data_IF_485542494144
#
_entry.id   IF_485542494144
#
_cell.length_a   1.000
_cell.length_b   1.000
_cell.length_c   1.000
_cell.angle_alpha   90.00
_cell.angle_beta   90.00
_cell.angle_gamma   90.00
#
_symmetry.space_group_name_H-M   'P 1'
#
loop_
_entity.id
_entity.type
_entity.pdbx_description
1 polymer ?
#
# COMPACT_ATOMS: atom_id res chain seq x y z
N UNK A 1 8.44 1.94 -7.66
CA UNK A 1 8.96 2.71 -6.58
C UNK A 1 7.54 3.82 -6.36
N UNK A 2 7.48 4.26 -5.29
CA UNK A 2 6.94 5.08 -4.56
C UNK A 2 7.95 6.41 -4.27
N UNK A 3 6.75 7.75 -4.70
CA UNK A 3 8.00 9.08 -3.57
C UNK A 3 7.55 8.91 -2.54
N UNK A 4 8.48 8.93 -1.65
CA UNK A 4 8.41 9.41 -0.48
C UNK A 4 8.36 10.73 0.37
N UNK A 5 7.60 11.06 1.38
CA UNK A 5 7.00 12.29 1.66
C UNK A 5 7.87 13.02 2.07
N UNK A 6 8.01 14.37 2.12
CA UNK A 6 9.07 15.05 2.59
C UNK A 6 8.55 15.57 4.34
N UNK A 7 9.27 16.11 5.28
CA UNK A 7 9.05 16.79 6.14
C UNK A 7 7.85 17.74 6.70
N UNK A 8 7.71 18.06 5.27
CA UNK A 8 6.86 19.67 4.69
C UNK A 8 5.23 19.34 4.82
N UNK A 9 5.18 17.31 4.88
CA UNK A 9 3.83 17.18 4.90
C UNK A 9 2.87 17.60 6.35
N UNK A 10 1.67 17.79 5.74
CA UNK A 10 1.07 17.80 7.15
C UNK A 10 -0.02 16.63 7.63
N UNK A 11 -0.99 16.34 8.37
CA UNK A 11 -1.98 15.85 8.45
C UNK A 11 -3.20 15.51 7.77
N UNK A 12 -3.42 15.11 6.82
CA UNK A 12 -4.63 14.65 6.14
C UNK A 12 -6.31 13.90 7.49
N UNK A 13 -6.87 14.66 7.49
CA UNK A 13 -7.89 14.33 7.79
C UNK A 13 -9.17 14.08 6.98
N UNK A 14 -9.47 12.82 7.10
CA UNK A 14 -10.81 11.86 5.97
C UNK A 14 -11.84 11.70 6.51
N UNK A 15 -12.86 11.54 5.98
CA UNK A 15 -14.27 10.62 6.68
C UNK A 15 -13.77 9.25 6.76
N UNK A 16 -14.17 8.34 7.59
CA UNK A 16 -14.46 7.03 7.70
C UNK A 16 -14.33 6.50 6.32
N UNK A 17 -15.44 6.58 5.99
CA UNK A 17 -15.97 6.04 4.47
C UNK A 17 -14.55 6.32 3.50
N UNK A 18 -14.23 7.65 3.63
CA UNK A 18 -13.21 7.40 2.33
C UNK A 18 -11.97 6.64 2.53
N UNK A 19 -11.20 6.30 3.90
CA UNK A 19 -10.65 5.46 4.49
C UNK A 19 -10.66 3.97 4.16
N UNK A 20 -12.18 3.73 4.40
CA UNK A 20 -12.74 2.33 3.96
C UNK A 20 -12.38 2.30 2.13
N UNK A 21 -12.80 2.87 1.79
CA UNK A 21 -12.81 2.70 -0.16
C UNK A 21 -11.25 3.15 -0.51
N UNK A 22 -10.42 3.56 0.71
CA UNK A 22 -9.21 3.23 0.28
C UNK A 22 -8.45 2.34 0.38
N UNK A 23 -8.75 1.28 1.39
CA UNK A 23 -8.82 -0.28 1.66
C UNK A 23 -8.26 -0.24 3.13
N UNK A 24 -8.17 0.49 3.70
CA UNK A 24 -8.26 0.50 5.19
C UNK A 24 -8.87 -0.47 5.66
N UNK A 25 -8.99 -0.94 6.89
CA UNK A 25 -9.75 -2.25 7.85
C UNK A 25 -10.02 -1.09 9.02
N UNK A 26 -11.61 -1.44 9.01
CA UNK A 26 -12.11 -0.65 9.97
C UNK A 26 -11.84 -0.51 11.63
N UNK A 27 -10.77 -1.65 11.84
CA UNK A 27 -10.02 -1.73 12.98
C UNK A 27 -9.20 -0.87 13.08
N UNK A 28 -7.94 -0.31 11.86
CA UNK A 28 -7.41 0.39 12.26
C UNK A 28 -7.74 1.59 11.74
N UNK A 29 -8.50 2.93 11.84
CA UNK A 29 -9.39 3.28 11.64
C UNK A 29 -8.82 4.84 13.07
N UNK A 30 -9.26 4.25 14.20
CA UNK A 30 -9.13 5.12 15.16
C UNK A 30 -7.71 5.59 15.19
N UNK A 31 -7.06 5.19 15.09
CA UNK A 31 -5.63 5.44 15.24
C UNK A 31 -4.56 6.06 14.05
N UNK A 32 -5.21 5.77 12.54
CA UNK A 32 -4.85 6.29 11.84
C UNK A 32 -4.51 7.67 11.28
N UNK A 33 -3.63 8.50 11.49
CA UNK A 33 -3.16 9.76 10.92
C UNK A 33 -2.73 9.14 9.42
N UNK A 34 -3.29 10.12 8.56
CA UNK A 34 -2.52 10.33 7.26
C UNK A 34 -2.05 11.45 7.42
N UNK A 35 -1.30 11.41 6.02
CA UNK A 35 -0.42 12.73 5.49
C UNK A 35 -0.86 12.93 3.93
N UNK A 36 -0.10 14.48 3.88
CA UNK A 36 -0.44 15.10 2.54
C UNK A 36 0.83 15.43 2.84
N UNK A 37 1.30 15.76 0.75
CA UNK A 37 2.25 16.59 0.19
C UNK A 37 1.55 17.97 0.37
N UNK A 38 2.69 19.21 0.94
CA UNK A 38 2.39 20.39 0.67
C UNK A 38 3.12 21.27 0.02
N UNK A 39 4.51 21.01 -0.24
CA UNK A 39 5.39 21.79 -1.25
C UNK A 39 6.16 22.65 0.21
N UNK A 40 7.92 22.70 -0.26
CA UNK A 40 8.53 23.77 0.15
C UNK A 40 9.68 24.22 -0.23
N UNK A 41 10.77 24.99 -0.37
CA UNK A 41 11.56 25.31 -0.71
C UNK A 41 12.91 23.95 -1.15
N UNK A 42 12.67 23.14 -0.07
CA UNK A 42 13.50 21.68 0.23
C UNK A 42 13.10 20.72 -0.30
N UNK A 43 11.92 20.51 -1.27
CA UNK A 43 11.32 19.20 -1.40
C UNK A 43 10.91 19.78 -3.32
N UNK A 44 10.49 18.27 -3.56
CA UNK A 44 9.96 18.34 -4.84
C UNK A 44 8.87 18.23 -4.58
N UNK A 45 7.18 18.94 -4.74
CA UNK A 45 6.49 19.14 -4.96
C UNK A 45 5.97 18.24 -3.40
N UNK A 46 6.26 18.28 -1.99
CA UNK A 46 6.41 17.83 -0.99
C UNK A 46 6.80 16.64 -0.74
N UNK A 47 7.97 15.90 -1.69
CA UNK A 47 7.98 14.84 -1.95
C UNK A 47 9.54 15.20 -1.86
N UNK A 48 10.19 14.10 -1.35
CA UNK A 48 12.04 13.79 -1.05
C UNK A 48 12.56 12.29 -0.84
N UNK A 49 12.80 11.88 -1.95
CA UNK A 49 13.56 10.57 -1.85
C UNK A 49 12.11 9.24 -2.51
N UNK A 50 12.61 7.98 -3.17
CA UNK A 50 11.60 6.99 -3.21
C UNK A 50 11.71 6.01 -2.33
N UNK A 51 11.09 4.98 -2.23
CA UNK A 51 11.11 3.66 -1.84
C UNK A 51 10.25 2.91 -2.65
N UNK A 52 11.02 1.44 -2.70
CA UNK A 52 9.81 0.41 -2.89
C UNK A 52 9.01 -0.27 -1.93
N UNK A 53 7.72 -0.15 -2.88
CA UNK A 53 7.07 -1.23 -2.37
C UNK A 53 6.64 -2.47 -3.09
N UNK A 54 6.83 -3.96 -2.12
CA UNK A 54 7.10 -5.16 -2.71
C UNK A 54 5.59 -6.11 -2.37
N UNK A 55 5.82 -7.13 -3.32
CA UNK A 55 5.00 -8.28 -2.63
C UNK A 55 5.76 -8.97 -2.71
N UNK A 56 5.84 -10.34 -1.35
CA UNK A 56 7.14 -11.12 -1.66
C UNK A 56 5.78 -12.33 -1.08
N UNK A 57 6.15 -13.20 -2.02
CA UNK A 57 5.14 -14.59 -2.37
C UNK A 57 6.11 -15.88 -2.24
N UNK A 58 6.52 -16.48 -1.06
CA UNK A 58 7.09 -17.66 -1.23
C UNK A 58 6.28 -18.49 -1.79
N UNK A 59 6.77 -19.44 -2.44
CA UNK A 59 6.56 -20.90 -2.80
C UNK A 59 5.99 -21.49 -1.93
N UNK A 60 4.74 -21.78 -1.12
CA UNK A 60 4.47 -22.83 -0.56
C UNK A 60 4.03 -24.03 -0.79
N UNK A 61 4.02 -25.32 -0.58
CA UNK A 61 3.72 -26.43 -0.88
C UNK A 61 2.32 -26.31 -1.83
N UNK A 62 1.42 -25.60 -1.14
CA UNK A 62 0.12 -25.42 -1.37
C UNK A 62 0.18 -24.56 -3.26
N UNK A 63 0.99 -23.51 -3.38
CA UNK A 63 1.10 -22.71 -3.99
C UNK A 63 1.81 -23.48 -5.23
N UNK A 64 3.22 -24.60 -4.92
CA UNK A 64 3.39 -25.33 -5.22
C UNK A 64 2.84 -26.23 -6.34
N UNK A 65 1.39 -26.91 -5.76
CA UNK A 65 0.47 -28.09 -5.90
C UNK A 65 -0.76 -27.05 -6.90
N UNK A 66 -0.78 -26.15 -6.93
CA UNK A 66 -1.72 -25.05 -8.40
C UNK A 66 -0.47 -25.03 -9.10
N UNK A 67 0.60 -24.74 -9.29
CA UNK A 67 1.40 -24.38 -10.35
C UNK A 67 1.67 -25.79 -10.88
N UNK A 68 1.94 -26.92 -10.26
CA UNK A 68 2.18 -28.23 -11.17
C UNK A 68 0.75 -28.83 -11.27
N UNK A 69 -0.80 -28.07 -11.09
CA UNK A 69 -1.97 -28.54 -11.74
C UNK A 69 -2.51 -27.42 -12.40
N UNK A 70 -1.14 -26.73 -13.39
CA UNK A 70 -1.18 -25.32 -14.40
C UNK A 70 -2.32 -24.68 -14.27
N UNK A 71 -2.49 -24.16 -12.72
CA UNK A 71 -3.63 -23.78 -12.12
C UNK A 71 -3.18 -21.69 -12.85
N UNK A 72 -4.17 -21.22 -13.24
CA UNK A 72 -4.20 -19.19 -13.07
C UNK A 72 -3.52 -18.80 -11.89
N UNK A 73 -3.39 -17.66 -11.98
CA UNK A 73 -2.73 -16.81 -11.64
C UNK A 73 -3.73 -16.27 -10.44
N UNK A 74 -5.10 -16.41 -10.79
CA UNK A 74 -6.02 -15.68 -10.03
C UNK A 74 -5.58 -17.26 -8.87
N UNK A 75 -5.76 -18.64 -9.20
CA UNK A 75 -5.42 -19.37 -7.83
C UNK A 75 -4.85 -19.24 -7.08
N UNK A 76 -3.35 -18.58 -7.64
CA UNK A 76 -2.56 -18.90 -6.81
C UNK A 76 -2.68 -17.41 -6.27
N UNK A 77 -2.96 -16.22 -6.46
CA UNK A 77 -3.91 -14.83 -5.83
C UNK A 77 -4.65 -15.41 -4.13
N UNK A 78 -5.59 -16.23 -4.91
CA UNK A 78 -6.50 -16.94 -3.79
C UNK A 78 -6.02 -17.54 -2.40
N UNK A 79 -4.91 -18.10 -2.88
CA UNK A 79 -4.00 -19.39 -2.07
C UNK A 79 -2.88 -18.01 -1.30
N UNK A 80 -2.85 -17.26 -1.93
CA UNK A 80 -1.56 -15.96 -1.56
C UNK A 80 -2.41 -15.61 0.02
N UNK A 81 -3.79 -14.98 -0.62
CA UNK A 81 -4.32 -14.13 0.09
C UNK A 81 -4.74 -14.83 1.48
N UNK A 82 -5.28 -16.73 1.19
CA UNK A 82 -5.18 -17.28 2.42
C UNK A 82 -4.26 -17.34 3.26
N UNK A 83 -3.16 -17.56 3.03
CA UNK A 83 -1.90 -17.55 3.66
C UNK A 83 -1.00 -15.92 4.44
N UNK A 84 -2.03 -15.12 4.20
CA UNK A 84 -2.02 -13.75 4.86
C UNK A 84 -0.55 -13.09 3.93
N UNK A 85 -0.46 -13.34 2.43
CA UNK A 85 0.56 -12.53 2.06
C UNK A 85 0.03 -11.54 1.58
N UNK A 86 0.04 -10.47 1.96
CA UNK A 86 -0.04 -9.20 1.47
C UNK A 86 0.07 -8.90 -0.11
N UNK A 87 -0.98 -7.66 -0.47
CA UNK A 87 -0.60 -7.79 -1.89
C UNK A 87 0.17 -6.48 -2.26
N UNK A 88 0.30 -5.74 -3.65
CA UNK A 88 0.84 -4.85 -3.60
C UNK A 88 0.46 -3.42 -2.77
N UNK A 89 -0.75 -3.50 -3.18
CA UNK A 89 -1.87 -2.37 -2.54
C UNK A 89 -1.68 -2.46 -1.07
N UNK A 90 -2.15 -3.75 -0.40
CA UNK A 90 -2.16 -3.68 0.99
C UNK A 90 -0.57 -3.22 1.69
N UNK A 91 0.46 -3.51 0.95
CA UNK A 91 2.15 -3.53 1.31
C UNK A 91 2.26 -1.36 1.40
N UNK A 92 1.75 -1.32 0.40
CA UNK A 92 1.69 0.25 0.01
C UNK A 92 0.93 1.21 0.84
N UNK A 93 -0.45 0.56 1.60
CA UNK A 93 -1.37 1.35 2.34
C UNK A 93 -0.92 1.36 3.62
N UNK A 94 0.28 -0.17 4.18
CA UNK A 94 0.67 -0.13 5.66
C UNK A 94 1.83 1.01 5.22
N UNK A 95 2.54 1.89 4.04
CA UNK A 95 3.60 2.38 3.99
C UNK A 95 2.69 3.82 4.22
N UNK A 96 1.72 4.19 3.78
CA UNK A 96 0.72 5.61 4.45
C UNK A 96 0.02 5.67 5.62
N UNK A 97 0.21 4.78 5.93
CA UNK A 97 -0.39 4.48 7.47
C UNK A 97 0.67 4.91 8.49
N UNK A 98 1.87 4.54 7.92
CA UNK A 98 3.23 4.92 8.58
C UNK A 98 3.88 5.75 7.99
N UNK A 99 2.95 6.72 7.51
CA UNK A 99 3.48 8.04 7.24
C UNK A 99 4.17 8.63 6.17
N UNK A 100 4.95 7.18 5.15
CA UNK A 100 6.28 7.49 4.85
C UNK A 100 5.99 7.92 3.04
N UNK A 101 4.90 7.95 2.41
CA UNK A 101 3.93 8.50 1.40
C UNK A 101 2.49 8.54 1.76
N UNK A 102 1.55 9.20 0.52
CA UNK A 102 0.56 9.53 1.03
C UNK A 102 -0.58 8.52 -0.44
N UNK A 103 -1.66 9.07 0.15
CA UNK A 103 -2.58 8.33 -0.68
C UNK A 103 -2.59 8.32 -2.45
N UNK A 104 -2.77 9.84 -2.42
CA UNK A 104 -2.40 10.12 -3.97
C UNK A 104 -1.34 9.27 -4.53
N UNK A 105 0.15 8.91 -4.37
CA UNK A 105 1.08 8.40 -4.78
C UNK A 105 0.79 6.81 -4.71
N UNK A 106 0.34 6.02 -3.73
CA UNK A 106 -0.08 5.11 -3.85
C UNK A 106 -1.15 4.71 -5.36
N UNK A 107 -2.07 5.64 -4.91
CA UNK A 107 -3.07 5.23 -5.91
C UNK A 107 -2.37 5.36 -7.61
N UNK A 108 -1.89 6.33 -7.83
CA UNK A 108 -0.95 6.23 -9.15
C UNK A 108 0.04 5.51 -9.44
N UNK A 109 0.41 3.79 -8.54
CA UNK A 109 1.00 3.57 -8.85
C UNK A 109 0.35 1.69 -8.72
N UNK A 110 -0.67 1.61 -7.77
CA UNK A 110 -1.28 0.62 -7.34
C UNK A 110 -2.85 0.58 -7.76
N UNK A 111 -3.48 1.36 -8.81
CA UNK A 111 -4.77 1.78 -9.33
C UNK A 111 -4.68 1.71 -10.82
N UNK A 112 -4.26 0.21 -11.90
CA UNK A 112 -4.69 0.74 -13.10
C UNK A 112 -5.53 -0.70 -13.13
#
# INVERSE_FOLDING_TARGET
LIRTLHKCKKPLDLPPEALLQAGFEKQDLEDLTLYQPTGCSECNEGYRGRTGIFQVMPISESIARIILEEGNAIRITQQARKEGILDLRQSALNKVAAGVTDLIEINRVTKD
#
